data_IF_213415359148
#
_entry.id   IF_213415359148
#
_cell.length_a   1.000
_cell.length_b   1.000
_cell.length_c   1.000
_cell.angle_alpha   90.00
_cell.angle_beta   90.00
_cell.angle_gamma   90.00
#
_symmetry.space_group_name_H-M   'P 1'
#
loop_
_entity.id
_entity.type
_entity.pdbx_description
1 polymer ?
#
# COMPACT_ATOMS: atom_id res chain seq x y z
N UNK A 1 -83.72 -12.06 5.90
CA UNK A 1 -82.91 -10.76 6.20
C UNK A 1 -82.05 -11.45 7.49
N UNK A 2 -81.02 -11.32 7.30
CA UNK A 2 -79.83 -10.02 6.80
C UNK A 2 -78.21 -10.38 6.59
N UNK A 3 -77.47 -10.10 5.55
CA UNK A 3 -76.60 -10.54 4.65
C UNK A 3 -75.23 -10.73 5.67
N UNK A 4 -74.97 -11.33 5.81
CA UNK A 4 -73.20 -10.74 6.63
C UNK A 4 -72.40 -11.44 5.02
N UNK A 5 -71.45 -9.80 4.67
CA UNK A 5 -70.93 -9.50 3.60
C UNK A 5 -69.60 -10.04 3.62
N UNK A 6 -69.34 -11.33 2.61
CA UNK A 6 -67.89 -11.58 2.50
C UNK A 6 -66.82 -10.35 2.10
N UNK A 7 -66.41 -9.78 3.05
CA UNK A 7 -65.76 -8.58 3.27
C UNK A 7 -64.26 -9.00 4.25
N UNK A 8 -64.21 -9.64 4.93
CA UNK A 8 -63.38 -9.67 5.65
C UNK A 8 -62.45 -10.64 5.75
N UNK A 9 -61.69 -11.26 4.58
CA UNK A 9 -60.79 -12.21 4.15
C UNK A 9 -59.78 -11.01 3.60
N UNK A 10 -59.41 -9.96 3.93
CA UNK A 10 -58.29 -9.46 3.89
C UNK A 10 -57.67 -8.82 4.95
N UNK A 11 -56.57 -9.93 5.32
CA UNK A 11 -55.75 -10.05 6.70
C UNK A 11 -54.71 -9.47 5.27
N UNK A 12 -53.99 -8.51 5.37
CA UNK A 12 -53.98 -7.68 3.94
C UNK A 12 -52.93 -8.14 2.90
N UNK A 13 -52.93 -8.63 1.83
CA UNK A 13 -51.67 -8.16 0.73
C UNK A 13 -50.68 -7.12 0.77
N UNK A 14 -51.59 -5.70 1.17
CA UNK A 14 -50.83 -4.89 1.93
C UNK A 14 -49.83 -4.62 3.00
N UNK A 15 -50.03 -5.20 3.62
CA UNK A 15 -49.10 -5.13 4.99
C UNK A 15 -47.86 -6.29 4.44
N UNK A 16 -48.54 -7.40 3.83
CA UNK A 16 -47.56 -8.45 3.81
C UNK A 16 -46.37 -8.11 2.74
N UNK A 17 -46.92 -6.84 1.68
CA UNK A 17 -46.76 -6.01 0.53
C UNK A 17 -45.36 -5.25 1.64
N UNK A 18 -45.77 -4.46 2.26
CA UNK A 18 -45.05 -3.43 2.85
C UNK A 18 -43.92 -4.25 3.82
N UNK A 19 -43.97 -5.51 4.02
CA UNK A 19 -42.81 -6.39 5.16
C UNK A 19 -41.78 -6.57 3.76
N UNK A 20 -42.13 -7.77 2.82
CA UNK A 20 -41.24 -7.79 1.70
C UNK A 20 -40.64 -7.61 0.94
N UNK A 21 -41.49 -6.10 0.61
CA UNK A 21 -40.57 -5.43 -0.45
C UNK A 21 -39.13 -5.03 0.14
N UNK A 22 -39.36 -3.79 1.39
CA UNK A 22 -38.59 -3.73 2.04
C UNK A 22 -37.08 -4.60 1.94
N UNK A 23 -37.34 -5.94 2.60
CA UNK A 23 -37.22 -6.94 2.85
C UNK A 23 -36.19 -7.22 1.57
N UNK A 24 -36.75 -7.41 0.58
CA UNK A 24 -36.26 -7.53 -0.47
C UNK A 24 -35.23 -6.53 -1.47
N UNK A 25 -35.60 -5.68 -0.81
CA UNK A 25 -34.76 -4.65 -1.42
C UNK A 25 -33.35 -4.36 -0.99
N UNK A 26 -33.88 -4.71 0.41
CA UNK A 26 -32.57 -4.92 0.91
C UNK A 26 -31.91 -5.85 1.06
N UNK A 27 -32.43 -6.97 1.06
CA UNK A 27 -31.79 -8.62 0.18
C UNK A 27 -31.06 -8.31 -1.14
N UNK A 28 -31.79 -7.44 -1.86
CA UNK A 28 -30.89 -7.34 -3.37
C UNK A 28 -30.20 -6.18 -3.43
N UNK A 29 -29.82 -5.25 -2.50
CA UNK A 29 -29.35 -4.25 -2.34
C UNK A 29 -27.89 -4.65 -1.68
N UNK A 30 -27.82 -5.08 -0.87
CA UNK A 30 -27.08 -5.46 0.11
C UNK A 30 -26.24 -7.17 -0.34
N UNK A 31 -26.86 -7.92 -1.31
CA UNK A 31 -26.13 -9.18 -2.28
C UNK A 31 -26.12 -8.26 -3.06
N UNK A 32 -26.32 -7.94 -4.28
CA UNK A 32 -26.34 -7.21 -5.91
C UNK A 32 -25.49 -6.29 -6.18
N UNK A 33 -25.87 -5.26 -4.81
CA UNK A 33 -24.94 -3.76 -4.87
C UNK A 33 -23.36 -4.07 -4.90
N UNK A 34 -22.70 -4.88 -3.68
CA UNK A 34 -21.28 -5.43 -3.61
C UNK A 34 -20.70 -5.88 -5.09
N UNK A 35 -21.55 -6.81 -5.45
CA UNK A 35 -21.02 -8.13 -7.10
C UNK A 35 -21.47 -6.38 -8.43
N UNK A 36 -22.14 -6.24 -8.60
CA UNK A 36 -22.15 -4.93 -9.15
C UNK A 36 -21.08 -3.40 -9.33
N UNK A 37 -20.92 -3.10 -7.93
CA UNK A 37 -19.83 -2.05 -7.80
C UNK A 37 -18.49 -2.81 -8.07
N UNK A 38 -18.18 -4.11 -7.54
CA UNK A 38 -17.33 -4.96 -8.18
C UNK A 38 -16.34 -5.02 -9.55
N UNK A 39 -17.96 -5.05 -9.88
CA UNK A 39 -17.67 -5.80 -11.57
C UNK A 39 -17.30 -4.24 -12.72
N UNK A 40 -17.89 -2.84 -11.91
CA UNK A 40 -17.50 -1.61 -12.11
C UNK A 40 -16.09 -1.55 -12.12
N UNK A 41 -15.86 -1.50 -10.78
CA UNK A 41 -14.41 -1.61 -10.67
C UNK A 41 -13.37 -2.20 -11.44
N UNK A 42 -13.99 -3.65 -11.67
CA UNK A 42 -13.27 -4.32 -12.43
C UNK A 42 -12.80 -3.77 -14.32
N UNK A 43 -13.21 -2.44 -14.42
CA UNK A 43 -13.40 -1.98 -15.75
C UNK A 43 -12.72 -0.84 -15.73
N UNK A 44 -12.30 -0.02 -14.28
CA UNK A 44 -10.90 0.57 -14.11
C UNK A 44 -10.14 0.50 -14.07
N UNK A 45 -9.26 2.02 -14.33
CA UNK A 45 -7.68 1.63 -13.27
C UNK A 45 -7.48 0.83 -12.32
N UNK A 46 -8.43 0.97 -11.64
CA UNK A 46 -8.38 0.54 -9.72
C UNK A 46 -7.11 -0.22 -9.47
N UNK A 47 -5.85 -0.03 -8.27
CA UNK A 47 -5.40 -0.06 -8.21
C UNK A 47 -5.38 0.60 -6.39
N UNK A 48 -4.43 0.56 -5.44
CA UNK A 48 -4.30 0.54 -4.13
C UNK A 48 -4.14 2.07 -3.79
N UNK A 49 -4.28 2.60 -4.99
CA UNK A 49 -4.17 4.43 -4.30
C UNK A 49 -5.63 5.08 -4.85
N UNK A 50 -6.16 4.27 -6.04
CA UNK A 50 -7.02 4.89 -6.33
C UNK A 50 -8.27 4.57 -6.83
N UNK A 51 -8.51 3.48 -5.36
CA UNK A 51 -10.03 3.08 -5.07
C UNK A 51 -10.98 3.81 -4.30
N UNK A 52 -9.67 4.46 -3.09
CA UNK A 52 -10.53 5.24 -2.17
C UNK A 52 -9.38 6.01 -2.28
N UNK A 53 -9.08 7.19 -2.80
CA UNK A 53 -8.08 8.61 -2.79
C UNK A 53 -8.68 9.27 -1.77
N UNK A 54 -7.81 9.89 -0.90
CA UNK A 54 -8.38 10.58 0.29
C UNK A 54 -8.78 11.54 -0.45
N UNK A 55 -9.47 12.25 -0.31
CA UNK A 55 -10.49 13.93 -0.83
C UNK A 55 -9.37 15.18 -0.34
N UNK A 56 -9.12 14.74 0.35
CA UNK A 56 -7.51 15.79 0.51
C UNK A 56 -6.13 15.80 -0.22
N UNK A 57 -6.15 15.19 -0.67
CA UNK A 57 -5.42 14.32 -1.34
C UNK A 57 -5.40 14.99 -2.82
N UNK A 58 -6.32 14.62 -3.93
CA UNK A 58 -6.68 14.99 -4.70
C UNK A 58 -6.68 16.80 -4.59
N UNK A 59 -7.57 17.03 -3.39
CA UNK A 59 -7.47 18.55 -3.47
C UNK A 59 -6.18 19.51 -3.17
N UNK A 60 -5.34 18.55 -2.32
CA UNK A 60 -3.79 18.69 -2.27
C UNK A 60 -3.15 19.19 -3.87
N UNK A 61 -3.37 18.10 -4.66
CA UNK A 61 -2.99 18.31 -6.07
C UNK A 61 -3.82 19.14 -7.15
N UNK A 62 -4.65 19.58 -6.92
CA UNK A 62 -6.15 20.51 -7.46
C UNK A 62 -5.02 21.88 -6.90
N UNK A 63 -4.97 22.05 -5.66
CA UNK A 63 -4.49 23.21 -4.87
C UNK A 63 -3.18 23.69 -5.81
N UNK A 64 -2.40 22.83 -5.46
CA UNK A 64 -1.00 22.46 -6.40
C UNK A 64 -1.15 23.32 -7.39
N UNK A 65 -2.03 22.66 -8.70
CA UNK A 65 -1.66 22.77 -9.61
C UNK A 65 -2.25 24.29 -9.67
N UNK A 66 -3.15 24.40 -9.44
CA UNK A 66 -3.65 26.02 -9.03
C UNK A 66 -2.97 27.24 -8.40
N UNK A 67 -2.11 27.27 -7.59
CA UNK A 67 -0.94 27.71 -7.15
C UNK A 67 -0.19 27.54 -8.40
N UNK A 68 0.35 26.48 -9.09
CA UNK A 68 1.73 26.60 -10.03
C UNK A 68 1.07 27.22 -10.96
N UNK A 69 0.07 27.38 -11.56
CA UNK A 69 -0.90 28.47 -12.72
C UNK A 69 -0.44 29.68 -12.22
N UNK A 70 -0.92 30.07 -11.19
CA UNK A 70 -0.59 31.32 -10.91
C UNK A 70 0.65 32.42 -10.66
N UNK A 71 1.47 31.54 -10.10
CA UNK A 71 3.24 31.70 -10.10
C UNK A 71 3.87 31.61 -11.53
N UNK A 72 3.64 30.77 -12.47
CA UNK A 72 3.68 30.81 -14.19
C UNK A 72 3.09 31.91 -14.90
N UNK A 73 1.55 32.39 -14.25
CA UNK A 73 0.98 33.70 -14.95
C UNK A 73 1.56 35.14 -14.53
N UNK A 74 1.79 35.08 -13.44
CA UNK A 74 2.07 36.46 -12.75
C UNK A 74 3.29 37.12 -12.81
N UNK A 75 3.54 37.93 -13.37
CA UNK A 75 4.98 38.50 -14.00
C UNK A 75 5.85 38.60 -12.76
N UNK A 76 5.13 39.51 -11.74
CA UNK A 76 6.01 39.61 -10.39
C UNK A 76 6.79 38.23 -9.83
N UNK A 77 5.85 37.09 -9.90
CA UNK A 77 6.58 36.25 -9.00
C UNK A 77 7.88 35.54 -10.68
N UNK A 78 7.20 35.51 -11.72
CA UNK A 78 8.52 35.54 -12.59
C UNK A 78 10.12 35.95 -12.69
N UNK A 79 9.76 37.78 -11.71
CA UNK A 79 10.87 38.22 -11.96
C UNK A 79 11.70 38.02 -10.82
N UNK A 80 10.64 37.77 -9.50
CA UNK A 80 11.08 37.29 -8.07
C UNK A 80 11.86 35.85 -8.65
N UNK A 81 11.46 34.95 -9.18
CA UNK A 81 12.36 33.65 -9.47
C UNK A 81 13.40 33.86 -10.38
N UNK A 82 13.29 34.66 -11.47
CA UNK A 82 14.53 34.57 -12.30
C UNK A 82 15.49 35.40 -11.20
N UNK A 83 15.07 36.16 -10.28
CA UNK A 83 16.52 36.86 -9.22
C UNK A 83 16.71 35.83 -8.37
N UNK A 84 15.97 34.78 -8.08
CA UNK A 84 16.54 34.13 -7.22
C UNK A 84 17.70 33.15 -7.69
N UNK A 85 17.16 32.64 -8.90
CA UNK A 85 18.31 31.63 -9.77
C UNK A 85 19.30 32.47 -10.26
N UNK A 86 19.64 33.92 -10.84
CA UNK A 86 20.40 33.97 -11.01
C UNK A 86 21.63 34.02 -9.88
N UNK A 87 20.64 34.19 -7.95
CA UNK A 87 21.33 34.94 -7.06
C UNK A 87 21.99 33.43 -6.67
N UNK A 88 21.17 32.56 -6.80
CA UNK A 88 21.55 30.98 -6.84
C UNK A 88 22.59 29.94 -7.62
N UNK A 89 22.96 31.08 -9.01
CA UNK A 89 23.78 30.26 -10.06
C UNK A 89 24.97 31.08 -9.40
N UNK A 90 24.88 32.17 -8.73
CA UNK A 90 26.31 32.81 -8.58
C UNK A 90 26.97 32.75 -6.85
N UNK A 91 26.27 32.13 -6.24
CA UNK A 91 26.53 31.63 -4.92
C UNK A 91 26.91 30.12 -4.79
N UNK A 92 26.48 29.04 -6.28
CA UNK A 92 26.84 28.13 -5.63
C UNK A 92 28.00 27.65 -6.96
N UNK A 93 28.41 29.37 -7.80
CA UNK A 93 30.01 28.61 -8.39
C UNK A 93 30.78 29.71 -7.63
N UNK A 94 30.52 30.18 -6.85
CA UNK A 94 31.24 31.12 -5.85
C UNK A 94 31.84 29.90 -5.35
N UNK A 95 30.67 29.10 -4.53
CA UNK A 95 30.99 27.97 -3.49
C UNK A 95 32.00 26.86 -3.96
N UNK A 96 31.41 26.28 -4.96
CA UNK A 96 32.17 25.34 -6.18
C UNK A 96 33.20 25.92 -6.21
N UNK A 97 34.11 26.70 -6.59
CA UNK A 97 35.57 27.44 -6.76
C UNK A 97 35.91 27.51 -5.71
N UNK A 98 35.27 27.72 -4.42
CA UNK A 98 36.10 27.92 -2.94
C UNK A 98 36.48 26.19 -2.78
N UNK A 99 35.47 25.84 -2.69
CA UNK A 99 35.34 24.47 -2.30
C UNK A 99 36.50 23.17 -3.92
N UNK A 100 36.61 23.65 -4.85
CA UNK A 100 37.62 22.98 -5.97
C UNK A 100 38.75 23.76 -5.63
N UNK A 101 39.31 25.00 -5.17
CA UNK A 101 40.57 25.16 -4.56
C UNK A 101 40.80 24.49 -3.84
N UNK A 102 40.20 24.33 -2.29
CA UNK A 102 40.10 23.53 -0.91
C UNK A 102 40.58 22.16 -1.15
N UNK A 103 40.13 21.59 -2.36
CA UNK A 103 40.23 20.42 -2.40
C UNK A 103 41.48 20.07 -3.03
N UNK A 104 41.75 20.81 -4.46
CA UNK A 104 43.69 21.01 -4.74
C UNK A 104 44.72 21.11 -3.42
N UNK A 105 44.28 22.14 -2.50
CA UNK A 105 45.32 22.02 -1.36
C UNK A 105 45.00 21.12 -0.93
N UNK A 106 43.93 20.76 -0.30
CA UNK A 106 44.05 19.00 0.73
C UNK A 106 44.74 18.15 -0.09
N UNK A 107 44.58 17.85 -1.36
CA UNK A 107 45.26 16.55 -1.93
C UNK A 107 46.73 16.67 -2.05
N UNK A 108 47.36 17.88 -2.00
CA UNK A 108 48.82 18.42 -2.22
C UNK A 108 49.60 18.46 -0.71
N UNK A 109 48.58 18.52 0.27
CA UNK A 109 48.64 19.22 2.04
C UNK A 109 48.86 17.84 2.21
N UNK A 110 49.54 17.80 3.60
CA UNK A 110 49.79 17.05 4.59
C UNK A 110 49.17 17.51 6.00
N UNK A 111 48.93 18.66 6.17
CA UNK A 111 48.62 19.51 7.22
C UNK A 111 47.82 20.59 6.98
N UNK A 112 46.67 21.17 7.66
CA UNK A 112 45.79 22.07 7.75
C UNK A 112 46.59 23.34 8.07
N UNK A 113 47.44 23.77 8.91
CA UNK A 113 48.03 24.97 9.11
C UNK A 113 48.85 25.70 7.83
N UNK A 114 49.24 24.78 6.69
CA UNK A 114 49.52 25.47 5.28
C UNK A 114 48.40 25.89 3.98
N UNK A 115 46.70 25.55 4.93
CA UNK A 115 45.87 25.76 3.90
C UNK A 115 46.18 28.31 3.74
N UNK A 116 46.24 28.37 3.07
CA UNK A 116 45.84 30.02 2.56
C UNK A 116 45.07 30.44 3.28
N UNK A 117 44.56 31.52 3.61
CA UNK A 117 43.84 32.31 4.44
C UNK A 117 42.84 33.17 3.56
N UNK A 118 43.53 33.55 2.55
CA UNK A 118 42.26 33.95 1.11
C UNK A 118 41.59 33.08 0.88
N UNK A 119 41.46 31.21 0.61
CA UNK A 119 41.10 30.15 0.68
C UNK A 119 39.91 30.25 1.73
N UNK A 120 40.12 30.84 3.01
CA UNK A 120 39.53 30.33 3.98
C UNK A 120 38.27 31.50 4.08
N UNK A 121 38.67 32.50 3.70
CA UNK A 121 38.37 33.91 3.72
C UNK A 121 36.99 33.71 2.38
N UNK A 122 37.39 33.09 1.38
CA UNK A 122 36.28 32.67 0.17
C UNK A 122 35.27 32.28 0.57
N UNK A 123 35.70 31.04 1.38
CA UNK A 123 34.65 29.81 1.84
C UNK A 123 33.96 30.16 2.50
N UNK A 124 34.48 31.06 3.74
CA UNK A 124 33.90 32.36 5.01
C UNK A 124 33.05 32.85 4.59
N UNK A 125 33.02 33.92 3.27
CA UNK A 125 32.25 34.46 2.21
C UNK A 125 31.18 33.78 1.41
N UNK A 126 31.55 32.50 0.66
CA UNK A 126 30.71 31.77 -0.04
C UNK A 126 29.84 31.14 1.05
N UNK A 127 29.80 30.44 1.89
CA UNK A 127 29.14 29.98 2.98
C UNK A 127 28.00 30.96 3.40
N UNK A 128 28.59 32.43 3.85
CA UNK A 128 27.64 33.12 3.64
C UNK A 128 26.82 33.78 3.30
N UNK A 129 26.86 33.76 2.03
CA UNK A 129 25.62 34.26 0.63
C UNK A 129 24.60 32.95 0.56
N UNK A 130 24.93 31.72 1.42
CA UNK A 130 23.79 30.73 1.14
C UNK A 130 22.95 30.90 2.64
N UNK A 131 23.25 31.45 3.49
CA UNK A 131 22.43 31.72 4.33
C UNK A 131 20.99 32.36 3.93
N UNK A 132 19.84 31.82 4.82
CA UNK A 132 18.55 32.29 4.25
C UNK A 132 18.00 31.99 2.99
N UNK A 133 18.84 31.35 2.03
CA UNK A 133 18.82 30.97 0.60
C UNK A 133 17.46 29.96 0.42
N UNK A 134 18.07 29.06 1.87
CA UNK A 134 16.06 28.24 1.27
C UNK A 134 15.49 28.33 2.40
N UNK A 135 15.29 29.57 2.59
CA UNK A 135 13.59 30.56 2.76
C UNK A 135 13.18 31.47 2.28
N UNK A 136 14.27 32.01 1.17
CA UNK A 136 14.37 33.12 -0.04
C UNK A 136 13.14 32.08 -0.86
N UNK A 137 14.16 30.45 -1.07
CA UNK A 137 13.84 29.58 -2.34
C UNK A 137 12.19 29.23 -1.56
N UNK A 138 11.64 28.92 -0.22
CA UNK A 138 10.35 28.43 0.22
C UNK A 138 9.42 29.68 -0.12
N UNK A 139 9.78 30.85 0.56
CA UNK A 139 8.90 32.10 0.17
C UNK A 139 8.44 32.68 -0.87
N UNK A 140 9.48 32.13 -2.20
CA UNK A 140 9.15 32.90 -3.89
C UNK A 140 8.03 31.38 -4.36
N UNK A 141 8.26 30.74 -3.83
CA UNK A 141 7.06 29.72 -4.06
C UNK A 141 6.00 28.80 -3.26
N UNK A 142 5.96 29.72 -2.48
CA UNK A 142 4.88 29.31 -1.23
C UNK A 142 3.47 29.52 -1.90
N UNK A 143 2.83 28.49 -1.93
CA UNK A 143 1.26 28.10 -2.11
C UNK A 143 0.25 28.88 -0.94
N UNK A 144 1.06 28.63 0.21
CA UNK A 144 0.01 28.92 1.28
C UNK A 144 -0.22 30.71 1.35
N UNK A 145 0.99 31.26 1.26
CA UNK A 145 0.21 32.57 1.27
C UNK A 145 0.08 33.13 -0.13
N UNK A 146 -0.69 32.78 -0.93
CA UNK A 146 -1.62 32.44 -2.01
C UNK A 146 -2.87 31.51 -1.78
N UNK A 147 -3.59 31.34 -0.44
CA UNK A 147 -4.50 31.10 -0.35
C UNK A 147 -4.71 29.29 -0.91
N UNK A 148 -3.45 28.47 -1.18
CA UNK A 148 -3.35 27.10 -1.57
C UNK A 148 -3.10 26.44 -0.44
N UNK A 149 -3.85 25.50 0.47
CA UNK A 149 -3.61 24.51 1.20
C UNK A 149 -3.16 23.15 0.14
N UNK A 150 -1.84 23.23 0.40
CA UNK A 150 -1.43 21.65 -0.38
C UNK A 150 -0.04 20.93 0.63
N UNK A 151 -0.13 20.30 0.60
CA UNK A 151 1.21 19.37 0.74
C UNK A 151 2.45 19.27 -0.05
N UNK A 152 1.59 19.35 -1.30
CA UNK A 152 2.73 18.90 -2.80
C UNK A 152 3.47 20.82 -2.83
N UNK A 153 4.86 20.70 -2.70
CA UNK A 153 5.46 21.13 -2.93
C UNK A 153 6.08 21.55 -4.57
N UNK A 154 5.84 22.72 -4.92
CA UNK A 154 6.36 23.02 -6.56
C UNK A 154 7.80 22.67 -6.71
N UNK A 155 9.44 23.18 -5.75
CA UNK A 155 10.64 22.87 -5.85
C UNK A 155 10.22 21.63 -5.16
N UNK A 156 11.17 20.07 -5.83
CA UNK A 156 10.74 19.24 -4.74
C UNK A 156 11.57 19.08 -3.62
N UNK A 157 10.98 18.60 -2.37
CA UNK A 157 11.50 19.07 -1.00
C UNK A 157 12.89 17.94 -0.77
N UNK A 158 13.63 17.30 -1.88
CA UNK A 158 14.75 16.59 -1.56
C UNK A 158 15.81 17.55 -2.29
N UNK A 159 15.12 18.80 -3.00
CA UNK A 159 15.95 19.44 -3.46
C UNK A 159 16.45 20.67 -2.46
N UNK A 160 15.47 21.02 -1.23
CA UNK A 160 15.45 22.00 -0.46
C UNK A 160 16.50 21.35 0.95
N UNK A 161 15.98 20.47 1.35
CA UNK A 161 17.10 19.33 1.85
C UNK A 161 18.59 19.35 1.36
N UNK A 162 18.46 19.09 0.12
CA UNK A 162 19.91 19.30 -0.57
C UNK A 162 20.56 20.71 -0.18
N UNK A 163 19.70 21.80 -0.17
CA UNK A 163 20.12 22.75 0.24
C UNK A 163 20.99 23.06 1.42
N UNK A 164 19.78 22.79 2.60
CA UNK A 164 19.60 22.89 3.79
C UNK A 164 21.07 22.07 4.35
N UNK A 165 20.91 21.10 3.38
CA UNK A 165 22.41 20.14 4.03
C UNK A 165 23.60 20.85 3.75
N UNK A 166 24.06 21.13 2.34
CA UNK A 166 25.21 21.59 1.95
C UNK A 166 25.52 23.32 2.46
N UNK A 167 24.20 23.76 3.38
CA UNK A 167 24.63 25.41 4.17
C UNK A 167 25.64 24.92 5.28
N UNK A 168 24.98 23.28 6.07
CA UNK A 168 25.76 22.44 7.21
C UNK A 168 26.82 22.46 6.93
N UNK A 169 26.98 21.81 5.84
CA UNK A 169 28.43 21.37 5.70
C UNK A 169 29.55 22.44 5.24
N UNK A 170 28.97 23.05 4.30
CA UNK A 170 29.76 24.03 4.48
C UNK A 170 29.92 25.27 5.38
N UNK A 171 28.99 25.41 6.08
CA UNK A 171 29.44 25.66 7.74
C UNK A 171 30.19 25.37 8.51
N UNK A 172 30.46 23.87 8.29
CA UNK A 172 31.10 23.02 9.43
C UNK A 172 32.59 23.06 8.56
N UNK A 173 32.61 23.09 7.45
CA UNK A 173 34.05 22.84 6.37
C UNK A 173 34.64 24.60 7.42
N UNK A 174 33.67 25.41 6.93
CA UNK A 174 34.31 27.15 7.20
C UNK A 174 34.84 27.22 9.24
N UNK A 175 34.02 26.72 10.16
CA UNK A 175 34.09 26.76 11.57
C UNK A 175 35.37 25.73 11.45
N UNK A 176 35.39 24.36 11.24
CA UNK A 176 36.42 23.85 11.63
C UNK A 176 38.05 24.41 10.84
N UNK A 177 38.19 25.19 9.67
CA UNK A 177 39.40 25.96 8.78
C UNK A 177 39.25 27.24 9.68
N UNK A 178 38.70 27.32 10.58
CA UNK A 178 38.45 28.56 11.48
C UNK A 178 39.24 28.11 12.94
N UNK A 179 38.57 27.26 13.28
CA UNK A 179 39.26 26.33 14.25
C UNK A 179 40.77 26.03 14.17
N UNK A 180 41.17 24.95 13.41
CA UNK A 180 42.13 24.93 12.80
C UNK A 180 43.45 25.63 12.75
N UNK A 181 42.83 27.14 12.91
CA UNK A 181 44.06 28.64 12.68
C UNK A 181 44.32 28.55 14.28
N UNK A 182 43.90 28.03 15.03
CA UNK A 182 43.77 28.06 16.52
C UNK A 182 44.47 26.72 17.08
N UNK A 183 44.07 25.78 16.91
CA UNK A 183 44.32 24.08 17.63
C UNK A 183 44.43 23.79 16.28
N UNK A 184 45.77 24.04 15.46
CA UNK A 184 45.93 22.60 13.99
C UNK A 184 46.56 21.19 14.67
N UNK A 185 46.69 20.78 15.18
CA UNK A 185 46.89 19.39 15.50
C UNK A 185 45.76 18.61 15.86
N UNK A 186 44.51 19.75 16.23
CA UNK A 186 43.35 19.04 16.68
C UNK A 186 42.60 18.36 15.05
N UNK A 187 42.59 19.22 14.06
CA UNK A 187 42.15 18.81 12.93
C UNK A 187 42.80 18.36 11.54
N UNK A 188 42.06 16.58 11.13
CA UNK A 188 42.72 15.65 10.22
C UNK A 188 42.70 16.46 8.97
N UNK A 189 43.79 16.45 7.83
CA UNK A 189 43.09 16.83 6.81
C UNK A 189 42.42 16.00 6.01
N UNK A 190 42.73 14.71 6.84
CA UNK A 190 41.56 13.32 6.21
C UNK A 190 39.76 13.77 6.55
N UNK A 191 39.89 14.14 7.13
CA UNK A 191 38.22 15.45 8.11
C UNK A 191 37.73 15.85 7.03
N UNK A 192 38.86 16.59 6.98
CA UNK A 192 38.38 18.18 5.76
C UNK A 192 38.26 17.40 4.30
N UNK A 193 39.20 16.70 3.88
CA UNK A 193 38.92 15.79 2.54
C UNK A 193 37.24 14.82 2.40
N UNK A 194 37.02 14.71 3.67
CA UNK A 194 35.52 13.47 3.48
C UNK A 194 34.55 15.06 3.85
N UNK A 195 34.67 15.68 4.25
CA UNK A 195 33.54 17.03 4.49
C UNK A 195 33.53 18.00 2.95
N UNK A 196 34.90 17.98 2.23
CA UNK A 196 34.82 18.52 0.78
C UNK A 196 34.52 17.57 0.04
N UNK A 197 34.15 16.31 0.20
CA UNK A 197 34.08 15.30 -0.78
C UNK A 197 32.61 15.09 -0.93
N UNK A 198 31.92 15.19 0.16
CA UNK A 198 30.19 15.39 0.38
C UNK A 198 29.47 16.48 0.07
N UNK A 199 30.08 17.69 -0.01
CA UNK A 199 29.99 18.97 -0.20
C UNK A 199 29.81 19.35 -1.49
N UNK A 200 31.01 18.77 -2.24
CA UNK A 200 30.68 18.57 -3.63
C UNK A 200 29.74 17.87 -4.77
N UNK A 201 29.67 16.39 -3.85
CA UNK A 201 28.68 15.61 -4.12
C UNK A 201 27.26 16.08 -4.37
N UNK A 202 27.40 16.90 -2.48
CA UNK A 202 25.64 17.40 -2.68
C UNK A 202 25.47 18.88 -3.39
N UNK A 203 26.67 19.28 -3.96
CA UNK A 203 26.39 20.59 -5.04
C UNK A 203 26.51 20.18 -6.01
N UNK A 204 27.38 19.03 -6.80
CA UNK A 204 26.65 18.58 -8.54
C UNK A 204 25.01 18.17 -7.88
N UNK A 205 24.62 17.66 -7.45
CA UNK A 205 23.44 17.03 -7.33
C UNK A 205 22.22 18.49 -7.74
N UNK A 206 22.86 19.24 -6.24
CA UNK A 206 21.81 20.86 -6.81
C UNK A 206 22.35 21.34 -8.48
N UNK A 207 22.93 21.66 -8.55
CA UNK A 207 23.55 22.45 -9.86
C UNK A 207 22.79 21.46 -10.71
N UNK A 208 22.72 19.93 -10.76
CA UNK A 208 22.01 19.12 -11.74
C UNK A 208 20.49 19.45 -11.84
N UNK A 209 19.97 19.76 -10.88
CA UNK A 209 18.57 20.06 -10.41
C UNK A 209 18.05 21.18 -10.82
N UNK A 210 18.94 22.01 -10.26
CA UNK A 210 18.44 23.49 -10.66
C UNK A 210 18.73 23.78 -12.35
N UNK A 211 19.87 23.18 -13.16
CA UNK A 211 20.45 23.49 -14.35
C UNK A 211 18.87 23.22 -15.34
N UNK A 212 17.87 22.82 -14.80
CA UNK A 212 16.88 22.60 -15.53
C UNK A 212 15.85 24.04 -14.87
N UNK A 213 15.44 24.29 -14.11
CA UNK A 213 15.02 25.85 -13.80
C UNK A 213 15.74 27.18 -14.28
N UNK A 214 17.13 26.87 -14.32
CA UNK A 214 17.85 27.81 -14.87
C UNK A 214 17.45 28.05 -16.30
N UNK A 215 17.20 27.15 -17.09
CA UNK A 215 16.82 27.24 -18.66
C UNK A 215 15.47 27.85 -19.10
N UNK A 216 14.63 28.15 -18.36
CA UNK A 216 13.36 28.96 -18.63
C UNK A 216 12.61 28.13 -17.34
N UNK A 217 11.90 29.54 -16.46
CA UNK A 217 11.45 29.31 -15.90
C UNK A 217 9.45 29.26 -15.95
N UNK A 218 9.22 29.40 -17.21
CA UNK A 218 7.90 28.70 -17.76
C UNK A 218 7.94 27.72 -18.30
N UNK A 219 9.14 26.88 -18.95
CA UNK A 219 9.28 25.77 -18.74
C UNK A 219 9.39 24.71 -17.88
N UNK A 220 10.10 24.93 -16.41
CA UNK A 220 9.88 24.31 -15.07
C UNK A 220 8.59 24.41 -14.52
N UNK A 221 7.79 25.33 -15.18
CA UNK A 221 6.52 25.96 -13.83
C UNK A 221 5.55 24.80 -15.06
N UNK A 222 5.84 24.65 -16.81
CA UNK A 222 5.04 23.78 -17.32
C UNK A 222 5.09 22.51 -17.13
N UNK A 223 6.42 22.21 -17.10
CA UNK A 223 6.59 20.70 -16.36
C UNK A 223 5.83 20.22 -15.22
N UNK A 224 6.20 20.98 -13.92
CA UNK A 224 5.47 20.83 -12.80
C UNK A 224 3.94 20.87 -12.96
N UNK A 225 3.65 21.99 -13.42
CA UNK A 225 1.84 21.75 -14.10
C UNK A 225 1.80 19.95 -14.19
N UNK A 226 2.23 19.70 -15.49
CA UNK A 226 1.98 18.61 -16.34
C UNK A 226 2.16 17.36 -14.89
N UNK A 227 3.44 17.40 -14.08
CA UNK A 227 3.71 16.49 -13.56
C UNK A 227 2.67 16.12 -12.44
N UNK A 228 2.12 17.38 -11.81
CA UNK A 228 0.93 17.17 -10.30
C UNK A 228 -0.52 16.81 -11.49
N UNK A 229 -0.87 17.27 -12.64
CA UNK A 229 -2.05 16.99 -13.46
C UNK A 229 -1.72 15.35 -13.47
N UNK A 230 -0.72 14.81 -14.11
CA UNK A 230 -0.63 13.35 -13.96
C UNK A 230 -0.55 12.34 -12.83
N UNK A 231 0.23 12.71 -11.32
CA UNK A 231 0.15 12.34 -10.43
C UNK A 231 -1.85 12.28 -9.79
N UNK A 232 -2.27 13.45 -10.16
CA UNK A 232 -3.41 13.79 -9.49
C UNK A 232 -4.38 12.41 -10.27
N UNK A 233 -4.19 12.19 -11.69
CA UNK A 233 -4.88 12.09 -12.59
C UNK A 233 -5.10 10.18 -12.61
N UNK A 234 -3.35 9.81 -12.25
CA UNK A 234 -3.54 8.32 -11.54
C UNK A 234 -4.09 8.30 -10.30
N UNK A 235 -4.75 9.15 -9.47
CA UNK A 235 -5.34 8.76 -8.32
C UNK A 235 -6.92 8.96 -8.34
N UNK A 236 -7.53 9.41 -9.44
CA UNK A 236 -8.85 9.32 -10.39
C UNK A 236 -8.96 7.93 -11.03
N UNK A 237 -10.26 7.51 -10.41
CA UNK A 237 -11.14 6.33 -11.03
C UNK A 237 -10.92 6.76 -12.78
N UNK A 238 -10.90 5.94 -13.88
CA UNK A 238 -10.57 5.74 -14.67
C UNK A 238 -11.53 4.69 -15.61
N UNK A 239 -12.33 4.46 -16.33
CA UNK A 239 -12.88 3.31 -17.22
C UNK A 239 -11.55 3.01 -18.35
N UNK A 240 -11.47 2.11 -18.25
CA UNK A 240 -10.30 0.95 -19.14
C UNK A 240 -11.33 -0.10 -19.89
N UNK A 241 -12.07 -0.22 -19.54
CA UNK A 241 -12.52 -1.16 -20.34
C UNK A 241 -12.61 -2.99 -19.71
N UNK A 242 -11.67 -3.22 -20.96
CA UNK A 242 -11.32 -5.16 -20.47
C UNK A 242 -9.74 -5.07 -20.17
N UNK A 243 -9.14 -3.93 -20.06
CA UNK A 243 -7.45 -3.53 -20.04
C UNK A 243 -6.57 -4.70 -18.76
N UNK A 244 -7.37 -4.60 -17.75
CA UNK A 244 -7.57 -5.59 -16.53
C UNK A 244 -7.58 -6.93 -17.13
N UNK A 245 -8.36 -7.39 -17.75
CA UNK A 245 -8.37 -9.17 -18.00
C UNK A 245 -7.59 -9.31 -19.01
N UNK A 246 -7.33 -8.59 -19.89
CA UNK A 246 -6.06 -8.67 -20.93
C UNK A 246 -4.99 -8.69 -20.81
N UNK A 247 -4.68 -7.74 -19.52
CA UNK A 247 -3.02 -7.98 -18.32
C UNK A 247 -3.62 -9.33 -17.61
N UNK A 248 -4.86 -9.81 -17.07
CA UNK A 248 -4.75 -10.87 -16.18
C UNK A 248 -4.74 -12.48 -16.96
N UNK A 249 -5.24 -12.75 -18.05
CA UNK A 249 -5.03 -13.54 -19.06
C UNK A 249 -3.65 -13.83 -19.99
N UNK A 250 -2.87 -12.65 -19.59
CA UNK A 250 -1.29 -12.76 -20.08
C UNK A 250 -0.46 -12.81 -18.40
N UNK A 251 -0.96 -12.94 -16.88
CA UNK A 251 -0.01 -13.21 -16.10
C UNK A 251 -0.18 -14.17 -16.18
N UNK A 252 1.25 -14.87 -15.39
CA UNK A 252 1.31 -16.19 -15.48
C UNK A 252 1.02 -16.39 -13.93
N UNK A 253 1.41 -15.27 -13.08
CA UNK A 253 0.58 -15.95 -11.40
C UNK A 253 -1.14 -16.06 -10.82
N UNK A 254 -1.84 -15.27 -12.40
CA UNK A 254 -3.26 -15.89 -11.92
C UNK A 254 -3.00 -17.31 -12.85
N UNK A 255 -2.73 -18.01 -14.08
CA UNK A 255 -2.94 -19.76 -14.16
C UNK A 255 -2.09 -20.33 -12.71
N UNK A 256 -0.94 -19.78 -12.02
CA UNK A 256 -0.35 -20.72 -10.38
C UNK A 256 -1.72 -20.53 -9.78
N UNK A 257 -2.11 -19.29 -9.80
CA UNK A 257 -3.29 -19.45 -8.61
C UNK A 257 -4.70 -20.46 -9.08
N UNK A 258 -5.08 -20.19 -9.87
CA UNK A 258 -6.18 -20.65 -11.05
C UNK A 258 -5.89 -22.40 -10.19
N UNK A 259 -4.83 -23.24 -10.80
CA UNK A 259 -4.29 -24.23 -10.56
C UNK A 259 -4.01 -24.78 -9.32
N UNK A 260 -3.73 -23.92 -8.72
CA UNK A 260 -3.42 -24.42 -7.22
C UNK A 260 -5.37 -24.50 -6.47
N UNK A 261 -5.85 -23.60 -7.11
CA UNK A 261 -7.64 -23.02 -6.26
C UNK A 261 -8.03 -24.81 -7.24
N UNK A 262 -8.14 -24.98 -8.23
CA UNK A 262 -8.46 -26.16 -9.13
C UNK A 262 -8.37 -27.07 -8.22
N UNK A 263 -7.17 -27.77 -8.18
CA UNK A 263 -6.48 -28.82 -7.36
C UNK A 263 -6.80 -28.49 -5.70
N UNK A 264 -6.66 -27.38 -5.22
CA UNK A 264 -7.91 -27.39 -3.89
C UNK A 264 -9.25 -28.13 -3.51
N UNK A 265 -9.83 -27.63 -4.80
CA UNK A 265 -11.56 -27.91 -4.98
C UNK A 265 -11.46 -29.61 -5.39
N UNK A 266 -10.30 -29.99 -6.11
CA UNK A 266 -10.55 -31.19 -6.77
C UNK A 266 -10.01 -32.21 -5.21
N UNK A 267 -9.14 -31.90 -4.14
CA UNK A 267 -8.94 -32.43 -3.36
C UNK A 267 -9.80 -32.71 -1.62
N UNK A 268 -10.19 -31.34 -1.78
CA UNK A 268 -10.97 -30.60 -0.51
C UNK A 268 -12.18 -31.53 -0.62
N UNK A 269 -12.92 -31.25 -1.62
CA UNK A 269 -13.93 -31.43 -1.90
C UNK A 269 -14.41 -33.38 -2.20
N UNK A 270 -13.91 -34.26 -2.62
CA UNK A 270 -13.80 -35.48 -2.07
C UNK A 270 -13.53 -35.98 -0.46
N UNK A 271 -12.55 -35.27 -0.12
CA UNK A 271 -11.96 -35.38 1.34
C UNK A 271 -13.24 -35.45 2.39
N UNK A 272 -13.42 -34.30 2.41
CA UNK A 272 -14.76 -34.23 3.41
C UNK A 272 -16.28 -34.35 3.13
N UNK A 273 -16.53 -35.02 1.53
CA UNK A 273 -17.79 -35.57 1.33
C UNK A 273 -17.91 -37.00 1.48
N UNK A 274 -16.24 -37.91 1.84
CA UNK A 274 -16.14 -39.29 1.75
C UNK A 274 -16.09 -39.04 3.23
N UNK A 275 -15.75 -38.03 3.58
CA UNK A 275 -15.90 -38.52 5.34
C UNK A 275 -16.82 -38.09 5.92
N UNK A 276 -18.00 -37.33 5.45
CA UNK A 276 -19.34 -36.76 5.97
C UNK A 276 -20.73 -37.58 5.38
N UNK A 277 -20.02 -38.40 4.27
CA UNK A 277 -21.00 -39.78 3.80
C UNK A 277 -20.74 -40.82 4.73
N UNK A 278 -19.38 -41.05 4.95
CA UNK A 278 -18.95 -42.38 5.79
C UNK A 278 -19.35 -42.33 7.14
N UNK A 279 -18.83 -41.14 7.79
CA UNK A 279 -19.67 -40.99 9.22
C UNK A 279 -21.37 -40.95 9.05
N UNK A 280 -22.12 -40.51 8.34
CA UNK A 280 -23.66 -40.63 8.13
C UNK A 280 -23.82 -41.91 7.84
N UNK A 281 -23.63 -42.52 6.99
CA UNK A 281 -23.99 -44.12 7.13
C UNK A 281 -23.78 -45.00 8.43
N UNK A 282 -22.36 -44.62 8.75
CA UNK A 282 -21.88 -45.63 9.67
C UNK A 282 -22.93 -45.10 11.42
N UNK A 283 -22.92 -43.81 11.61
CA UNK A 283 -24.47 -43.25 12.64
C UNK A 283 -25.59 -43.41 12.45
N UNK A 284 -26.05 -43.48 11.28
CA UNK A 284 -27.22 -44.46 10.69
C UNK A 284 -27.59 -45.31 11.29
N UNK A 285 -27.11 -46.49 11.52
CA UNK A 285 -26.82 -47.88 12.49
C UNK A 285 -27.49 -48.15 13.49
N UNK A 286 -28.37 -48.65 14.07
CA UNK A 286 -28.62 -48.84 15.42
C UNK A 286 -27.60 -49.53 16.13
N UNK A 287 -26.70 -50.10 15.60
CA UNK A 287 -25.59 -50.72 16.35
C UNK A 287 -24.75 -49.56 17.81
N UNK A 288 -24.42 -48.41 17.04
CA UNK A 288 -24.07 -47.41 17.72
C UNK A 288 -24.47 -47.28 19.00
N UNK A 289 -23.95 -47.33 19.80
CA UNK A 289 -24.75 -46.98 21.36
C UNK A 289 -23.71 -45.31 21.79
N UNK A 290 -24.81 -44.69 22.46
CA UNK A 290 -24.41 -43.15 22.59
C UNK A 290 -24.40 -42.17 21.10
N UNK A 291 -25.30 -42.33 20.46
CA UNK A 291 -25.34 -41.77 18.98
C UNK A 291 -25.38 -40.44 19.04
N UNK A 292 -26.71 -39.78 20.01
CA UNK A 292 -26.91 -38.42 20.23
C UNK A 292 -26.10 -37.88 21.00
N UNK A 293 -25.06 -37.99 21.70
CA UNK A 293 -23.69 -37.44 22.66
C UNK A 293 -22.37 -37.40 21.73
N UNK A 294 -22.23 -38.72 20.45
CA UNK A 294 -21.56 -38.85 19.48
C UNK A 294 -21.54 -37.78 18.26
N UNK A 295 -23.04 -37.57 18.05
CA UNK A 295 -23.49 -37.15 16.67
C UNK A 295 -23.04 -35.22 17.24
N UNK A 296 -23.17 -34.83 18.56
CA UNK A 296 -23.03 -33.36 18.93
C UNK A 296 -21.36 -32.91 18.93
N UNK A 297 -21.00 -34.10 19.49
CA UNK A 297 -19.59 -33.61 19.17
C UNK A 297 -18.70 -33.58 17.87
N UNK A 298 -19.54 -34.61 17.18
CA UNK A 298 -18.93 -34.62 15.64
C UNK A 298 -19.58 -33.15 14.78
N UNK A 299 -20.34 -32.62 15.46
CA UNK A 299 -21.17 -31.49 15.09
C UNK A 299 -20.22 -30.14 15.59
N UNK A 300 -19.23 -30.27 16.72
CA UNK A 300 -18.65 -28.73 17.07
C UNK A 300 -17.74 -28.43 16.12
N UNK A 301 -16.95 -28.67 14.77
CA UNK A 301 -16.00 -28.20 13.74
C UNK A 301 -16.93 -27.05 13.57
N UNK A 302 -18.31 -27.36 13.12
CA UNK A 302 -19.09 -26.56 12.07
C UNK A 302 -19.69 -25.67 13.14
N UNK A 303 -19.77 -25.65 14.24
CA UNK A 303 -20.26 -24.64 15.13
C UNK A 303 -19.68 -24.11 15.30
N UNK A 304 -18.22 -23.66 15.17
CA UNK A 304 -16.51 -22.90 15.44
C UNK A 304 -17.64 -21.46 14.50
N UNK A 305 -16.59 -20.43 15.03
CA UNK A 305 -16.46 -19.65 14.72
C UNK A 305 -15.20 -19.61 13.84
N UNK A 306 -15.40 -18.93 12.31
CA UNK A 306 -14.38 -19.73 11.05
C UNK A 306 -12.79 -18.81 11.99
N UNK A 307 -12.89 -17.97 12.32
CA UNK A 307 -11.85 -16.95 12.66
C UNK A 307 -11.07 -18.04 13.63
N UNK A 308 -11.67 -18.51 15.18
CA UNK A 308 -10.91 -19.07 16.07
C UNK A 308 -10.49 -20.00 15.74
N UNK A 309 -11.52 -21.07 14.61
CA UNK A 309 -11.03 -22.37 14.24
C UNK A 309 -9.24 -22.37 13.68
N UNK A 310 -9.64 -21.59 12.43
CA UNK A 310 -8.10 -20.94 11.86
C UNK A 310 -6.96 -20.53 12.64
N UNK A 311 -7.10 -19.70 13.44
CA UNK A 311 -6.10 -19.17 14.46
C UNK A 311 -5.83 -20.36 15.57
N UNK A 312 -6.81 -21.31 15.75
CA UNK A 312 -6.38 -22.35 16.32
C UNK A 312 -5.34 -23.58 15.59
N UNK A 313 -5.89 -23.64 14.51
CA UNK A 313 -5.10 -24.27 13.37
C UNK A 313 -3.54 -23.56 13.26
N UNK A 314 -3.32 -22.72 12.81
CA UNK A 314 -2.19 -21.72 12.90
C UNK A 314 -1.62 -22.22 13.45
N UNK A 315 -1.75 -22.02 15.32
CA UNK A 315 -0.84 -22.77 16.85
C UNK A 315 -0.90 -23.47 16.05
N UNK A 316 -1.59 -25.35 16.08
CA UNK A 316 -1.13 -26.47 16.16
C UNK A 316 -0.12 -26.79 15.11
N UNK A 317 -0.33 -25.71 14.20
CA UNK A 317 0.77 -26.54 13.00
C UNK A 317 1.68 -25.38 12.57
N UNK A 318 2.44 -24.65 13.79
CA UNK A 318 3.01 -23.74 13.56
C UNK A 318 4.83 -24.50 13.83
N UNK A 319 5.54 -24.13 12.90
CA UNK A 319 6.78 -24.61 12.36
C UNK A 319 7.56 -24.94 14.03
N UNK A 320 8.11 -24.13 14.39
CA UNK A 320 8.52 -23.62 15.99
C UNK A 320 8.08 -24.50 16.99
N UNK A 321 6.91 -24.13 17.38
CA UNK A 321 6.38 -24.63 18.80
C UNK A 321 4.83 -25.26 18.80
N UNK A 322 4.54 -25.81 17.16
CA UNK A 322 3.04 -26.52 17.40
C UNK A 322 3.59 -27.96 17.42
N UNK A 323 2.50 -28.20 18.20
CA UNK A 323 2.74 -29.51 18.76
C UNK A 323 2.38 -30.35 17.33
N UNK A 324 1.53 -30.13 16.85
CA UNK A 324 1.14 -31.16 15.69
C UNK A 324 2.03 -30.82 14.84
N UNK A 325 2.84 -29.86 14.36
CA UNK A 325 3.84 -29.99 13.24
C UNK A 325 5.17 -30.72 13.88
N UNK A 326 5.36 -29.94 14.96
CA UNK A 326 6.39 -31.42 15.33
C UNK A 326 6.48 -32.18 15.65
N UNK A 327 5.06 -33.01 15.58
CA UNK A 327 4.79 -34.35 15.68
C UNK A 327 4.93 -35.19 14.52
N UNK A 328 4.18 -34.45 13.32
CA UNK A 328 4.25 -34.88 11.66
C UNK A 328 5.25 -34.34 10.99
N UNK A 329 6.30 -33.92 11.71
CA UNK A 329 7.57 -32.89 10.75
C UNK A 329 7.02 -31.86 9.75
N UNK A 330 5.86 -31.52 9.71
CA UNK A 330 5.75 -30.35 9.11
C UNK A 330 5.83 -29.11 9.17
N UNK A 331 6.29 -28.33 7.92
CA UNK A 331 6.57 -27.02 7.88
C UNK A 331 5.13 -26.27 7.06
N UNK A 332 4.46 -25.95 7.45
CA UNK A 332 3.66 -25.20 6.47
C UNK A 332 4.49 -23.50 5.84
N UNK A 333 5.19 -23.01 6.61
CA UNK A 333 5.55 -21.62 6.34
C UNK A 333 6.67 -21.71 4.86
N UNK A 334 7.75 -22.56 5.10
CA UNK A 334 8.75 -22.57 4.11
C UNK A 334 8.14 -23.59 3.01
N UNK A 335 7.21 -24.77 3.45
CA UNK A 335 7.08 -25.61 2.50
C UNK A 335 5.73 -25.58 2.07
N UNK A 336 5.58 -25.44 0.66
CA UNK A 336 3.92 -25.22 -0.14
C UNK A 336 3.09 -26.16 0.32
N UNK A 337 3.55 -27.34 0.16
CA UNK A 337 2.57 -28.81 -0.29
C UNK A 337 2.35 -28.74 1.35
N UNK A 338 3.43 -28.86 2.55
CA UNK A 338 2.58 -29.03 3.45
C UNK A 338 1.63 -27.80 4.02
N UNK A 339 1.82 -26.71 3.52
CA UNK A 339 0.96 -26.04 4.06
C UNK A 339 -0.86 -26.11 2.88
N UNK A 340 -0.33 -26.26 1.77
CA UNK A 340 -1.73 -27.19 1.30
C UNK A 340 -2.21 -28.00 1.81
N UNK A 341 -1.64 -29.03 2.41
CA UNK A 341 -2.16 -30.20 2.64
C UNK A 341 -2.64 -29.69 4.81
N UNK A 342 -2.06 -29.02 5.26
CA UNK A 342 -3.04 -28.42 6.42
C UNK A 342 -4.27 -28.26 6.22
N UNK A 343 -4.34 -27.22 5.18
CA UNK A 343 -5.29 -26.17 4.67
C UNK A 343 -6.39 -27.18 4.23
N UNK A 344 -6.27 -27.99 3.02
CA UNK A 344 -6.87 -28.90 2.92
C UNK A 344 -7.52 -29.62 3.97
N UNK A 345 -6.73 -29.97 5.19
CA UNK A 345 -7.36 -31.24 6.30
C UNK A 345 -8.40 -30.16 7.20
N UNK A 346 -7.58 -29.02 7.40
CA UNK A 346 -8.75 -27.61 8.24
C UNK A 346 -9.76 -27.72 7.84
N UNK A 347 -10.46 -27.84 6.21
CA UNK A 347 -11.44 -27.02 5.39
C UNK A 347 -12.49 -28.53 5.57
N UNK A 348 -11.70 -29.57 5.30
CA UNK A 348 -12.15 -30.86 5.74
C UNK A 348 -12.90 -31.09 6.95
N UNK A 349 -11.86 -30.61 7.92
CA UNK A 349 -12.42 -31.12 9.25
C UNK A 349 -13.83 -29.86 9.82
N UNK A 350 -13.79 -28.74 8.92
CA UNK A 350 -14.98 -27.50 8.99
C UNK A 350 -15.86 -28.00 8.43
N UNK A 351 -15.87 -28.60 7.64
CA UNK A 351 -17.06 -28.59 6.92
C UNK A 351 -17.68 -30.41 6.75
N UNK A 352 -16.79 -31.23 7.03
CA UNK A 352 -17.88 -32.57 7.42
C UNK A 352 -18.92 -32.55 8.01
N UNK A 353 -19.24 -31.99 9.26
CA UNK A 353 -20.07 -32.40 10.09
C UNK A 353 -21.65 -31.35 9.45
N UNK A 354 -21.95 -30.51 8.45
CA UNK A 354 -21.86 -30.37 7.65
C UNK A 354 -22.99 -31.17 6.64
N UNK A 355 -21.82 -32.08 6.01
CA UNK A 355 -22.29 -32.92 4.58
C UNK A 355 -22.95 -34.25 5.90
N UNK A 356 -22.53 -34.33 6.52
CA UNK A 356 -22.95 -35.82 7.49
C UNK A 356 -24.12 -35.56 7.87
N UNK A 357 -24.63 -34.38 8.11
CA UNK A 357 -26.01 -34.14 8.66
C UNK A 357 -27.08 -33.76 7.68
N UNK A 358 -26.39 -33.43 5.97
CA UNK A 358 -27.17 -33.35 4.98
C UNK A 358 -27.85 -34.87 4.86
N UNK A 359 -26.40 -35.33 4.71
CA UNK A 359 -26.77 -36.76 4.19
C UNK A 359 -27.40 -37.90 4.98
N UNK A 360 -27.44 -37.53 6.73
CA UNK A 360 -28.05 -38.09 7.57
C UNK A 360 -29.65 -37.94 7.67
N UNK A 361 -29.94 -36.62 6.80
CA UNK A 361 -31.20 -36.17 6.49
C UNK A 361 -31.50 -37.01 5.34
N UNK A 362 -30.97 -36.86 4.57
CA UNK A 362 -31.35 -37.82 3.01
C UNK A 362 -31.39 -38.90 3.34
N UNK A 363 -30.66 -39.97 4.12
CA UNK A 363 -31.00 -41.45 4.44
C UNK A 363 -32.26 -41.66 5.03
N UNK A 364 -32.48 -41.19 6.04
CA UNK A 364 -34.22 -41.31 6.72
C UNK A 364 -35.06 -40.68 6.29
N UNK A 365 -34.68 -40.26 4.64
CA UNK A 365 -36.07 -40.28 3.72
C UNK A 365 -36.16 -41.41 2.63
N UNK A 366 -34.89 -41.89 3.14
CA UNK A 366 -35.35 -43.89 2.38
C UNK A 366 -36.38 -44.50 2.99
N UNK A 367 -37.63 -44.64 1.74
CA UNK A 367 -38.41 -45.93 2.45
C UNK A 367 -37.96 -47.20 2.94
N UNK A 368 -38.45 -47.86 3.99
CA UNK A 368 -37.69 -49.13 4.69
C UNK A 368 -38.14 -49.97 3.43
N UNK A 369 -39.22 -50.35 3.14
CA UNK A 369 -39.48 -51.09 1.82
C UNK A 369 -38.25 -51.47 1.11
N UNK A 370 -37.59 -50.37 0.71
CA UNK A 370 -36.27 -50.10 -0.46
C UNK A 370 -35.58 -51.24 0.76
N UNK A 371 -34.89 -50.86 1.94
CA UNK A 371 -34.25 -51.32 2.41
C UNK A 371 -34.46 -52.59 3.12
N UNK A 372 -35.28 -52.88 3.05
CA UNK A 372 -35.92 -54.76 3.41
C UNK A 372 -35.42 -55.73 2.18
N UNK A 373 -36.06 -55.01 0.71
CA UNK A 373 -36.35 -56.16 -0.27
C UNK A 373 -34.28 -55.69 -0.75
N UNK A 374 -33.46 -54.94 -0.48
CA UNK A 374 -31.98 -54.96 -0.46
C UNK A 374 -30.86 -56.31 0.66
N UNK A 375 -32.03 -56.94 1.32
CA UNK A 375 -32.01 -58.14 2.37
C UNK A 375 -32.06 -59.29 1.77
N UNK A 376 -32.78 -59.28 0.76
CA UNK A 376 -33.59 -60.07 0.00
C UNK A 376 -33.12 -60.57 -1.02
N UNK A 377 -32.88 -59.50 -1.86
CA UNK A 377 -31.97 -60.09 -3.19
C UNK A 377 -30.46 -59.95 -3.01
#
# INVERSE_FOLDING_TARGET
>A
MAGKSKSSILFPTRIALLLVLPSLILYLFFNTWPMVFSIGVALTNANRYNISPDPAKIKGYENAIACAKILKETPEYRDKASTLFDKLRIYFFNLSHALYKLNEIINQSIDVSKIPRDIRDELAYSTSQLYGLPSEVRRVFNCTELNYTTKEEIIPVVLLDKLDSLLSLSGTIKDRLQYAQLFPEEVSISELRNLTSKANTILSEIESGFSKLAVGYDEYMSETIERFQKERDELELRFVGVENFAKLFNDVRFYNALYKTLLFVATSVPLKVALGVLLAVFYSSNLVLGRKAIRALLLVPWAMPFLLSALSWRILFRPQDGPVAAILGLDMYTNEWHAFLVYNLFEAWLAYPFIMTVTQGALRGIPKDVIEASYID
#
